data_IF_741356376799
#
_entry.id   IF_741356376799
#
_cell.length_a   1.000
_cell.length_b   1.000
_cell.length_c   1.000
_cell.angle_alpha   90.00
_cell.angle_beta   90.00
_cell.angle_gamma   90.00
#
_symmetry.space_group_name_H-M   'P 1'
#
loop_
_entity.id
_entity.type
_entity.pdbx_description
1 polymer ?
#
# COMPACT_ATOMS: atom_id res chain seq x y z
N UNK A 1 24.67 0.36 -47.30
CA UNK A 1 23.94 0.42 -46.60
C UNK A 1 24.41 -0.48 -45.01
N UNK A 2 24.87 -0.44 -44.69
CA UNK A 2 25.84 -1.33 -43.39
C UNK A 2 24.65 -1.95 -42.37
N UNK A 3 24.24 -2.90 -42.34
CA UNK A 3 23.47 -3.86 -41.45
C UNK A 3 24.41 -3.87 -40.47
N UNK A 4 23.99 -2.80 -39.38
CA UNK A 4 25.02 -2.91 -38.11
C UNK A 4 23.88 -3.91 -37.13
N UNK A 5 24.50 -5.23 -37.54
CA UNK A 5 24.43 -6.25 -36.68
C UNK A 5 24.30 -5.86 -35.09
N UNK A 6 22.90 -5.73 -34.15
CA UNK A 6 23.18 -4.83 -33.44
C UNK A 6 22.92 -6.29 -32.46
N UNK A 7 24.10 -6.08 -31.95
CA UNK A 7 24.38 -7.12 -30.99
C UNK A 7 23.68 -6.90 -29.51
N UNK A 8 23.31 -8.62 -29.07
CA UNK A 8 22.02 -8.33 -27.83
C UNK A 8 22.51 -7.90 -26.87
N UNK A 9 22.19 -7.11 -26.07
CA UNK A 9 22.12 -6.28 -24.92
C UNK A 9 23.10 -7.70 -23.74
N UNK A 10 24.25 -7.69 -22.92
CA UNK A 10 24.76 -8.60 -22.19
C UNK A 10 23.99 -7.94 -20.25
N UNK A 11 23.83 -8.99 -19.91
CA UNK A 11 23.11 -8.77 -18.79
C UNK A 11 24.04 -7.66 -18.07
N UNK A 12 25.17 -8.01 -18.00
CA UNK A 12 26.13 -7.01 -16.99
C UNK A 12 26.01 -5.48 -18.09
N UNK A 13 25.65 -5.46 -19.44
CA UNK A 13 25.42 -4.12 -19.65
C UNK A 13 24.34 -3.39 -19.62
N UNK A 14 23.22 -3.97 -19.35
CA UNK A 14 22.07 -3.80 -19.09
C UNK A 14 22.28 -2.99 -17.64
N UNK A 15 22.85 -3.96 -16.68
CA UNK A 15 22.72 -3.76 -15.41
C UNK A 15 23.45 -2.38 -15.37
N UNK A 16 24.46 -1.88 -15.73
CA UNK A 16 25.20 -0.95 -15.77
C UNK A 16 24.93 0.56 -16.88
N UNK A 17 23.98 0.36 -17.30
CA UNK A 17 23.21 1.17 -18.05
C UNK A 17 21.62 1.34 -17.41
N UNK A 18 21.24 0.85 -17.30
CA UNK A 18 20.18 0.62 -15.91
C UNK A 18 20.16 -0.15 -14.69
N UNK A 19 20.91 1.03 -13.99
CA UNK A 19 21.50 0.77 -12.69
C UNK A 19 19.89 0.84 -11.53
N UNK A 20 18.85 1.07 -11.94
CA UNK A 20 17.55 1.23 -11.44
C UNK A 20 16.43 0.47 -12.02
N UNK A 21 16.89 -0.60 -12.39
CA UNK A 21 15.96 -1.83 -13.17
C UNK A 21 16.15 -2.83 -12.52
N UNK A 22 15.12 -3.43 -12.64
CA UNK A 22 14.88 -4.54 -11.03
C UNK A 22 15.76 -5.34 -12.21
N UNK A 23 15.91 -6.85 -10.94
CA UNK A 23 16.83 -8.08 -11.45
C UNK A 23 16.11 -8.78 -12.63
N UNK A 24 14.48 -8.78 -12.40
CA UNK A 24 13.54 -9.39 -12.89
C UNK A 24 13.79 -8.57 -14.67
N UNK A 25 13.45 -7.44 -14.97
CA UNK A 25 13.44 -6.84 -16.32
C UNK A 25 15.02 -7.24 -16.85
N UNK A 26 16.16 -6.77 -16.57
CA UNK A 26 17.13 -7.49 -17.09
C UNK A 26 16.90 -8.71 -17.27
N UNK A 27 16.25 -9.93 -16.60
CA UNK A 27 16.07 -11.01 -17.12
C UNK A 27 15.97 -11.13 -18.34
N UNK A 28 14.46 -10.91 -18.05
CA UNK A 28 13.76 -10.95 -19.59
C UNK A 28 13.79 -10.32 -20.71
N UNK A 29 15.43 -9.11 -20.67
CA UNK A 29 15.80 -8.32 -21.76
C UNK A 29 16.29 -9.39 -22.13
N UNK A 30 17.58 -10.21 -21.55
CA UNK A 30 18.64 -11.06 -22.05
C UNK A 30 17.86 -12.62 -22.61
N UNK A 31 16.72 -12.71 -22.15
CA UNK A 31 15.90 -14.05 -22.72
C UNK A 31 15.18 -13.75 -24.04
N UNK A 32 14.93 -12.56 -24.31
CA UNK A 32 14.56 -11.99 -25.61
C UNK A 32 15.63 -11.20 -26.55
N UNK A 33 16.94 -11.23 -26.37
CA UNK A 33 17.83 -10.91 -27.09
C UNK A 33 17.58 -9.60 -27.15
N UNK A 34 16.95 -8.90 -26.67
CA UNK A 34 16.96 -7.32 -27.10
C UNK A 34 18.21 -6.44 -26.99
N UNK A 35 18.63 -5.77 -28.18
CA UNK A 35 19.67 -5.00 -27.68
C UNK A 35 19.43 -4.29 -27.31
N UNK A 36 20.23 -3.58 -27.35
CA UNK A 36 20.46 -2.24 -26.00
C UNK A 36 19.53 -0.85 -26.33
N UNK A 37 19.24 -0.58 -27.83
CA UNK A 37 18.32 0.19 -28.23
C UNK A 37 16.76 -0.38 -27.90
N UNK A 38 16.41 -1.46 -28.19
CA UNK A 38 15.20 -2.24 -27.70
C UNK A 38 14.97 -2.16 -26.29
N UNK A 39 15.97 -2.62 -25.35
CA UNK A 39 16.21 -2.53 -23.68
C UNK A 39 16.08 -1.07 -23.54
N UNK A 40 16.57 0.26 -23.98
CA UNK A 40 16.17 1.46 -24.00
C UNK A 40 14.84 2.05 -23.79
N UNK A 41 14.00 1.43 -25.03
CA UNK A 41 12.53 1.33 -25.60
C UNK A 41 11.69 0.77 -23.81
N UNK A 42 11.93 -0.39 -24.25
CA UNK A 42 11.24 -1.67 -22.54
C UNK A 42 11.38 -0.64 -21.69
N UNK A 43 12.69 0.03 -21.02
CA UNK A 43 12.76 0.35 -20.08
C UNK A 43 11.77 1.81 -20.04
N UNK A 44 11.80 2.26 -21.07
CA UNK A 44 10.68 3.75 -20.84
C UNK A 44 9.49 3.07 -21.05
N UNK A 45 8.88 2.41 -21.60
CA UNK A 45 7.47 2.15 -21.29
C UNK A 45 7.03 1.47 -20.07
N UNK A 46 8.28 0.69 -19.26
CA UNK A 46 8.25 0.45 -18.17
C UNK A 46 7.91 1.60 -17.18
N UNK A 47 8.66 2.60 -17.18
CA UNK A 47 8.96 4.04 -16.78
C UNK A 47 7.68 4.94 -16.39
N UNK A 48 7.26 4.91 -17.94
CA UNK A 48 5.83 4.85 -18.53
C UNK A 48 4.24 4.49 -17.46
N UNK A 49 4.24 2.70 -17.64
CA UNK A 49 3.53 2.28 -17.00
C UNK A 49 3.36 2.28 -15.65
N UNK A 50 4.65 2.30 -14.89
CA UNK A 50 4.83 3.15 -13.16
C UNK A 50 4.18 4.42 -13.34
N UNK A 51 4.18 5.48 -13.76
CA UNK A 51 3.22 6.98 -13.79
C UNK A 51 1.94 6.52 -14.10
N UNK A 52 1.72 5.97 -15.32
CA UNK A 52 0.64 5.68 -15.23
C UNK A 52 -0.67 5.37 -14.21
N UNK A 53 0.13 3.96 -13.60
CA UNK A 53 0.17 3.44 -12.28
C UNK A 53 -0.46 4.06 -11.27
N UNK A 54 0.82 4.84 -11.38
CA UNK A 54 0.77 6.15 -10.00
C UNK A 54 -0.34 7.41 -10.60
N UNK A 55 -0.61 7.68 -11.43
CA UNK A 55 -1.46 8.37 -11.79
C UNK A 55 -2.78 7.66 -11.56
N UNK A 56 -3.02 6.63 -12.30
CA UNK A 56 -4.39 6.16 -11.51
C UNK A 56 -4.91 5.67 -10.39
N UNK A 57 -3.67 5.66 -9.47
CA UNK A 57 -3.37 5.82 -7.93
C UNK A 57 -3.96 7.39 -7.21
N UNK A 58 -3.58 8.16 -7.91
CA UNK A 58 -3.83 8.99 -7.69
C UNK A 58 -4.94 9.67 -8.13
N UNK A 59 -5.50 9.45 -9.43
CA UNK A 59 -6.88 9.86 -9.87
C UNK A 59 -7.75 8.60 -9.39
N UNK A 60 -8.19 8.68 -8.32
CA UNK A 60 -9.36 8.43 -7.62
C UNK A 60 -10.46 9.75 -6.91
N UNK A 61 -10.66 10.64 -7.83
CA UNK A 61 -11.74 11.31 -7.14
C UNK A 61 -12.97 10.08 -7.08
N UNK A 62 -13.15 9.99 -5.56
CA UNK A 62 -14.17 8.62 -5.56
C UNK A 62 -14.36 8.87 -3.61
N UNK A 63 -14.41 10.58 -2.78
CA UNK A 63 -15.22 10.23 -1.82
C UNK A 63 -15.94 11.37 -1.83
N UNK A 64 -17.22 10.93 -2.56
CA UNK A 64 -18.53 11.86 -2.90
C UNK A 64 -19.04 11.76 -1.17
N UNK A 65 -19.67 13.13 -0.84
CA UNK A 65 -20.41 13.10 0.17
C UNK A 65 -21.72 12.65 -0.07
N UNK A 66 -21.47 11.13 0.93
CA UNK A 66 -23.23 10.80 1.50
C UNK A 66 -24.51 11.71 1.93
N UNK A 67 -24.83 12.35 1.13
CA UNK A 67 -26.12 13.03 1.54
C UNK A 67 -26.56 11.44 1.61
N UNK A 68 -27.16 11.00 2.70
CA UNK A 68 -28.15 10.35 3.01
C UNK A 68 -28.99 11.11 4.30
N UNK A 69 -30.30 10.94 3.40
CA UNK A 69 -31.40 11.98 3.98
C UNK A 69 -31.69 10.49 5.06
N UNK A 70 -32.00 10.28 6.12
CA UNK A 70 -32.92 9.07 6.60
C UNK A 70 -33.93 10.01 7.42
N UNK A 71 -35.04 9.99 6.54
CA UNK A 71 -36.35 10.11 7.05
C UNK A 71 -37.26 8.72 6.93
N UNK A 72 -38.33 8.71 8.11
CA UNK A 72 -38.95 7.93 8.58
C UNK A 72 -38.34 6.26 8.99
N UNK A 73 -38.36 6.04 10.51
CA UNK A 73 -39.39 5.78 11.49
C UNK A 73 -39.78 4.23 11.22
N UNK A 74 -39.29 3.26 11.83
CA UNK A 74 -39.86 2.25 12.80
C UNK A 74 -38.95 1.47 13.48
N UNK A 75 -38.92 0.81 14.32
CA UNK A 75 -38.35 -0.15 15.50
C UNK A 75 -37.86 -1.27 15.50
N UNK A 76 -37.33 -2.61 16.19
CA UNK A 76 -36.86 -1.92 17.60
C UNK A 76 -35.41 -2.10 17.93
N UNK A 77 -35.12 -1.34 18.96
CA UNK A 77 -33.84 -1.54 20.11
C UNK A 77 -33.60 -2.82 20.26
N UNK A 78 -32.94 -3.52 19.15
CA UNK A 78 -31.83 -5.39 19.78
C UNK A 78 -30.44 -4.39 20.69
N UNK A 79 -30.54 -4.26 21.58
CA UNK A 79 -29.49 -4.10 22.99
C UNK A 79 -29.07 -5.58 22.79
N UNK A 80 -27.76 -5.57 21.65
CA UNK A 80 -26.87 -6.53 21.99
C UNK A 80 -25.48 -5.29 21.89
N UNK A 81 -25.48 -4.68 23.04
CA UNK A 81 -24.17 -4.34 23.23
C UNK A 81 -23.12 -5.32 23.43
N UNK A 82 -21.83 -5.68 22.29
CA UNK A 82 -21.21 -6.94 23.00
C UNK A 82 -20.21 -6.14 24.25
N UNK A 83 -20.88 -6.52 25.63
CA UNK A 83 -20.65 -6.68 26.76
C UNK A 83 -18.78 -5.67 26.66
N UNK A 84 -18.87 -4.32 27.51
CA UNK A 84 -17.75 -3.97 27.78
C UNK A 84 -17.66 -4.57 29.07
N UNK A 85 -17.17 -5.59 29.34
CA UNK A 85 -17.17 -6.45 30.41
C UNK A 85 -14.73 -6.04 30.47
N UNK A 86 -15.19 -4.74 31.34
CA UNK A 86 -14.20 -4.94 32.88
C UNK A 86 -13.08 -6.00 32.66
N UNK A 87 -12.26 -5.66 33.09
CA UNK A 87 -11.40 -6.35 33.96
C UNK A 87 -10.47 -7.21 33.06
N UNK A 88 -8.94 -6.61 32.63
CA UNK A 88 -7.82 -7.40 32.53
C UNK A 88 -6.86 -6.68 31.74
N UNK A 89 -6.34 -6.00 32.67
CA UNK A 89 -4.45 -5.82 32.09
C UNK A 89 -4.15 -4.46 31.29
N UNK A 90 -3.81 -3.51 31.84
CA UNK A 90 -3.00 -2.27 31.36
C UNK A 90 -2.05 -2.97 29.89
N UNK A 91 -1.48 -4.12 30.30
CA UNK A 91 -0.99 -4.69 28.79
C UNK A 91 -1.51 -4.70 27.84
N UNK A 92 -3.21 -4.81 27.71
CA UNK A 92 -3.56 -5.50 25.94
C UNK A 92 -3.96 -4.25 25.00
N UNK A 93 -3.90 -2.93 25.86
CA UNK A 93 -3.62 -1.68 25.04
C UNK A 93 -3.35 -1.63 23.66
N UNK A 94 -2.09 -2.23 23.42
CA UNK A 94 -0.60 -2.23 22.65
C UNK A 94 -1.15 -3.51 21.93
N UNK A 95 -1.46 -5.12 22.49
CA UNK A 95 -2.78 -6.19 21.42
C UNK A 95 -3.33 -5.75 20.80
N UNK A 96 -4.53 -5.14 21.28
CA UNK A 96 -5.76 -4.33 20.56
C UNK A 96 -5.50 -3.37 19.83
N UNK A 97 -3.98 -2.64 19.71
CA UNK A 97 -3.92 -1.82 18.66
C UNK A 97 -3.41 -2.44 17.40
N UNK A 98 -2.41 -3.67 17.61
CA UNK A 98 -1.55 -4.42 17.01
C UNK A 98 -2.87 -4.98 15.91
N UNK A 99 -3.92 -5.83 16.80
CA UNK A 99 -5.02 -6.71 15.65
C UNK A 99 -5.73 -5.45 15.29
N UNK A 100 -6.08 -4.63 15.49
CA UNK A 100 -6.80 -3.52 14.57
C UNK A 100 -5.89 -2.49 13.42
N UNK A 101 -4.55 -3.18 13.19
CA UNK A 101 -3.62 -2.35 12.45
C UNK A 101 -3.30 -3.37 11.22
N UNK A 102 -2.98 -4.77 12.16
CA UNK A 102 -3.23 -6.26 10.89
C UNK A 102 -4.29 -6.31 10.49
N UNK A 103 -5.63 -6.15 10.62
CA UNK A 103 -7.07 -5.83 10.14
C UNK A 103 -6.95 -4.95 9.07
N UNK A 104 -6.61 -3.95 9.13
CA UNK A 104 -6.45 -2.64 8.48
C UNK A 104 -5.29 -3.00 7.35
N UNK A 105 -3.97 -3.82 7.72
CA UNK A 105 -3.03 -4.09 7.02
C UNK A 105 -3.80 -5.51 5.59
N UNK A 106 -4.26 -6.06 6.51
CA UNK A 106 -5.08 -7.65 5.56
C UNK A 106 -6.52 -6.63 4.71
N UNK A 107 -7.08 -5.98 5.26
CA UNK A 107 -7.68 -5.27 4.17
C UNK A 107 -7.34 -4.07 3.30
N UNK A 108 -6.45 -3.41 3.30
CA UNK A 108 -5.97 -2.93 2.57
C UNK A 108 -4.41 -2.79 1.38
N UNK A 109 -4.61 -4.35 2.11
CA UNK A 109 -3.40 -4.99 0.80
C UNK A 109 -1.95 -4.90 0.62
N UNK A 110 -1.56 -3.66 0.52
CA UNK A 110 -0.22 -3.56 0.17
C UNK A 110 0.13 -1.90 0.86
N UNK A 111 -0.38 -1.41 1.73
CA UNK A 111 0.55 0.36 2.63
C UNK A 111 -0.15 0.12 3.85
N UNK A 112 1.21 -0.22 4.82
CA UNK A 112 1.55 0.14 5.94
C UNK A 112 1.21 1.23 6.82
N UNK A 113 1.63 2.21 5.88
CA UNK A 113 1.02 3.92 6.32
C UNK A 113 -0.64 3.97 6.36
N UNK A 114 -1.21 3.32 5.06
CA UNK A 114 -2.61 3.66 5.07
C UNK A 114 -3.33 2.91 6.08
N UNK A 115 -3.00 1.61 6.59
CA UNK A 115 -3.56 0.74 7.34
C UNK A 115 -3.41 1.59 9.06
N UNK A 116 -1.96 2.02 8.65
CA UNK A 116 -1.72 3.05 10.09
C UNK A 116 -2.82 3.96 10.47
N UNK A 117 -2.92 4.91 9.62
CA UNK A 117 -3.70 5.85 9.50
C UNK A 117 -5.35 5.53 9.51
N UNK A 118 -5.79 4.54 8.56
CA UNK A 118 -6.94 3.93 9.52
C UNK A 118 -7.57 3.31 10.44
N UNK A 119 -6.24 2.66 11.07
CA UNK A 119 -6.34 1.88 12.62
C UNK A 119 -5.92 2.82 13.65
N UNK A 120 -5.61 4.08 13.37
CA UNK A 120 -5.34 5.63 14.28
C UNK A 120 -6.73 6.14 14.13
N UNK A 121 -7.60 6.15 12.95
CA UNK A 121 -9.13 6.53 12.59
C UNK A 121 -10.32 6.38 13.42
N UNK A 122 -9.88 4.95 12.96
CA UNK A 122 -11.35 3.72 13.71
C UNK A 122 -11.21 3.54 15.43
N UNK A 123 -9.36 3.87 15.92
CA UNK A 123 -9.68 4.11 16.88
C UNK A 123 -8.75 4.79 18.03
N UNK A 124 -9.60 5.80 17.56
CA UNK A 124 -8.87 7.46 18.25
C UNK A 124 -8.48 6.98 19.94
N UNK A 125 -9.35 6.49 20.59
CA UNK A 125 -9.05 5.79 22.35
C UNK A 125 -7.94 4.92 22.53
N UNK A 126 -7.47 4.34 21.62
CA UNK A 126 -5.98 3.54 21.61
C UNK A 126 -5.31 4.30 21.45
N UNK A 127 -4.92 5.54 20.58
CA UNK A 127 -3.46 5.97 20.39
C UNK A 127 -3.21 6.40 21.30
N UNK A 128 -4.41 7.51 22.25
CA UNK A 128 -4.03 8.56 23.14
C UNK A 128 -3.82 7.32 24.72
N UNK A 129 -4.70 5.96 24.71
CA UNK A 129 -3.84 5.44 25.73
C UNK A 129 -2.51 4.45 25.70
N UNK A 130 -1.90 4.20 24.37
CA UNK A 130 -0.09 4.29 24.09
C UNK A 130 0.70 5.81 24.30
N UNK A 131 -0.24 6.80 23.57
CA UNK A 131 1.21 7.69 23.92
C UNK A 131 0.82 8.21 25.14
N UNK A 132 0.10 7.94 26.29
CA UNK A 132 -0.21 8.26 28.10
C UNK A 132 0.90 6.77 28.26
N UNK A 133 0.78 5.66 27.72
CA UNK A 133 1.62 4.88 28.05
C UNK A 133 3.43 4.89 27.89
N UNK A 134 3.13 5.70 26.61
CA UNK A 134 4.98 5.88 26.49
C UNK A 134 5.44 6.81 26.78
N UNK A 135 4.07 7.81 27.49
CA UNK A 135 4.60 8.55 28.45
C UNK A 135 5.18 8.29 29.90
N UNK A 136 5.33 7.43 30.46
CA UNK A 136 5.08 7.17 31.76
C UNK A 136 6.11 6.06 32.06
N UNK A 137 6.75 5.54 30.91
CA UNK A 137 7.84 4.92 31.05
C UNK A 137 8.73 5.60 31.01
N UNK A 138 9.34 6.65 31.12
CA UNK A 138 10.36 7.78 31.31
C UNK A 138 10.36 8.12 32.81
#
# INVERSE_FOLDING_TARGET
>A
MEATATKPATATELKAKFSQAGSDWILSCVEKNLSMIEAQQSYMDLLQARMEDAARKQAKPGVKPSKLRIKAEDMPKDEEDPACTDDSDEDDVVASWHAAFNSELKACGETAQRALMNANRKNPGLRERIASKASQRR
#
